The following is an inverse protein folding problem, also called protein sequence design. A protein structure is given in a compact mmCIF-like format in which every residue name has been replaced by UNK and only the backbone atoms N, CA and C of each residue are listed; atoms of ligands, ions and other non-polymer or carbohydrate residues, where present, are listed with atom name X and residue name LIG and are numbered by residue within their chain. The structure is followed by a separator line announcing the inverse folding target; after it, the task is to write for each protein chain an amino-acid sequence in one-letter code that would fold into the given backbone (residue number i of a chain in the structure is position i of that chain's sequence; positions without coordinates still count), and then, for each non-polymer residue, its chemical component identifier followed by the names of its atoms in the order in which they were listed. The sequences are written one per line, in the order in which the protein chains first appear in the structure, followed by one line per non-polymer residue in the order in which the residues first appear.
data_IF_752489988846
#
_entry.id   IF_752489988846
#
_cell.length_a   1.000
_cell.length_b   1.000
_cell.length_c   1.000
_cell.angle_alpha   90.00
_cell.angle_beta   90.00
_cell.angle_gamma   90.00
#
_symmetry.space_group_name_H-M   'P 1'
#
loop_
_entity.id
_entity.type
_entity.pdbx_description
1 polymer ?
#
# COMPACT_ATOMS: atom_id res chain seq x y z
N UNK A 1 -35.64 25.73 -1.03
CA UNK A 1 -35.30 24.79 -0.28
C UNK A 1 -34.19 24.62 -1.44
N UNK A 2 -32.84 24.87 -1.06
CA UNK A 2 -32.15 24.67 -1.95
C UNK A 2 -30.96 23.28 -1.93
N UNK A 3 -31.06 22.64 -2.81
CA UNK A 3 -29.99 21.45 -2.72
C UNK A 3 -28.46 21.89 -2.97
N UNK A 4 -28.12 22.12 -1.93
CA UNK A 4 -26.52 22.51 -2.07
C UNK A 4 -26.23 21.03 -2.45
N UNK A 5 -25.73 20.98 -3.93
CA UNK A 5 -24.57 20.23 -4.24
C UNK A 5 -23.51 20.74 -4.10
N UNK A 6 -22.93 19.99 -3.28
CA UNK A 6 -21.55 19.66 -2.73
C UNK A 6 -20.40 19.66 -4.03
N UNK A 7 -20.32 20.50 -3.92
CA UNK A 7 -18.93 20.64 -5.51
C UNK A 7 -17.59 19.87 -5.18
N UNK A 8 -17.83 18.76 -4.08
CA UNK A 8 -16.95 17.88 -3.94
C UNK A 8 -16.71 16.54 -4.54
N UNK A 9 -16.80 16.59 -6.00
CA UNK A 9 -17.12 15.46 -6.81
C UNK A 9 -15.71 15.85 -7.71
N UNK A 10 -15.00 16.44 -7.08
CA UNK A 10 -13.75 16.22 -7.92
C UNK A 10 -12.92 16.44 -7.16
N UNK A 11 -12.44 15.93 -6.30
CA UNK A 11 -11.37 15.44 -5.58
C UNK A 11 -10.62 14.64 -6.05
N UNK A 12 -8.84 14.32 -6.86
CA UNK A 12 -8.39 13.20 -7.04
C UNK A 12 -8.07 12.03 -5.83
N UNK A 13 -8.10 11.19 -6.67
CA UNK A 13 -8.08 9.93 -5.49
C UNK A 13 -6.54 9.72 -5.77
N UNK A 14 -6.08 10.16 -4.47
CA UNK A 14 -4.63 10.00 -4.37
C UNK A 14 -4.12 9.00 -3.14
N UNK A 15 -3.37 7.42 -3.80
CA UNK A 15 -3.17 6.22 -3.02
C UNK A 15 -1.22 6.07 -3.09
N UNK A 16 -0.96 6.47 -1.54
CA UNK A 16 0.48 6.25 -1.55
C UNK A 16 0.51 4.97 -0.60
N UNK A 17 1.37 4.36 -1.29
CA UNK A 17 1.96 2.97 -1.61
C UNK A 17 3.55 2.74 -0.75
N UNK A 18 3.48 2.43 0.57
CA UNK A 18 4.42 2.22 1.24
C UNK A 18 5.35 0.96 0.78
N UNK A 19 6.44 0.63 -0.06
CA UNK A 19 6.86 -0.50 -0.63
C UNK A 19 8.05 -1.07 0.91
N UNK A 20 7.95 -2.25 1.10
CA UNK A 20 9.35 -2.38 1.79
C UNK A 20 9.03 -1.73 3.33
N UNK A 21 10.58 -2.18 3.92
CA UNK A 21 10.41 -1.54 5.71
C UNK A 21 10.77 -0.72 5.30
N UNK A 22 11.11 0.35 4.32
CA UNK A 22 11.47 1.89 4.84
C UNK A 22 10.11 2.29 3.94
N UNK A 23 9.45 1.79 2.88
CA UNK A 23 8.33 2.29 2.75
C UNK A 23 7.03 2.43 3.65
N UNK A 24 7.08 1.39 3.71
CA UNK A 24 6.11 1.35 5.13
C UNK A 24 6.34 2.23 6.29
N UNK A 25 7.99 2.18 7.12
CA UNK A 25 8.02 2.82 7.68
C UNK A 25 7.23 4.51 7.45
N UNK A 26 7.75 5.01 6.68
CA UNK A 26 7.58 6.12 5.73
C UNK A 26 5.65 6.59 5.91
N UNK A 27 5.24 5.07 5.43
CA UNK A 27 3.83 5.58 5.39
C UNK A 27 3.25 5.22 6.92
N UNK A 28 4.16 4.71 7.91
CA UNK A 28 3.20 5.23 9.20
C UNK A 28 3.94 6.36 9.40
N UNK A 29 4.72 7.25 9.38
CA UNK A 29 5.03 8.28 9.53
C UNK A 29 4.03 9.19 9.09
N UNK A 30 3.78 9.14 7.91
CA UNK A 30 2.61 9.99 7.23
C UNK A 30 1.06 9.94 7.99
N UNK A 31 0.65 8.22 8.54
CA UNK A 31 -0.48 8.33 9.12
C UNK A 31 -0.44 8.62 10.11
N UNK A 32 0.82 8.75 11.22
CA UNK A 32 1.36 9.53 12.74
C UNK A 32 1.34 11.32 12.69
N UNK A 33 1.39 11.46 11.71
CA UNK A 33 1.26 13.00 11.46
C UNK A 33 -0.09 13.19 10.77
N UNK A 34 -0.79 12.31 10.94
CA UNK A 34 -2.47 12.85 10.41
C UNK A 34 -2.57 13.18 9.00
N UNK A 35 -1.66 13.05 7.90
CA UNK A 35 -1.77 13.21 6.72
C UNK A 35 -2.87 12.38 6.29
N UNK A 36 -3.68 13.67 5.34
CA UNK A 36 -5.32 13.50 4.87
C UNK A 36 -5.57 13.57 3.53
N UNK A 37 -6.19 13.04 3.06
CA UNK A 37 -6.88 13.14 1.86
C UNK A 37 -6.24 12.51 0.61
N UNK A 38 -5.65 11.11 1.55
CA UNK A 38 -4.89 10.35 0.40
C UNK A 38 -5.35 8.48 1.21
N UNK A 39 -5.54 7.55 0.24
CA UNK A 39 -5.39 6.13 0.83
C UNK A 39 -4.06 6.04 1.25
N UNK A 40 -4.01 4.73 2.26
CA UNK A 40 -2.48 4.32 2.50
C UNK A 40 -2.43 2.99 2.70
N UNK A 41 -1.55 2.78 1.83
CA UNK A 41 -1.21 1.38 1.52
C UNK A 41 0.05 0.73 1.68
N UNK A 42 0.05 -0.41 2.63
CA UNK A 42 1.58 -0.54 3.06
C UNK A 42 1.91 -2.09 2.27
N UNK A 43 3.18 -2.59 1.36
CA UNK A 43 3.28 -3.95 0.63
C UNK A 43 4.68 -3.97 1.09
N UNK A 44 4.47 -5.32 1.35
CA UNK A 44 5.68 -5.82 2.02
C UNK A 44 5.89 -7.51 1.41
N UNK A 45 7.07 -7.95 1.35
CA UNK A 45 6.90 -9.48 1.12
C UNK A 45 7.40 -10.04 2.82
N UNK A 46 7.76 -9.39 4.00
CA UNK A 46 8.01 -9.43 5.14
C UNK A 46 6.59 -9.80 5.75
N UNK A 47 6.31 -10.78 6.55
CA UNK A 47 4.92 -10.83 6.94
C UNK A 47 5.38 -10.33 8.34
N UNK A 48 5.97 -10.21 9.06
CA UNK A 48 6.67 -10.03 10.66
C UNK A 48 6.82 -8.42 10.17
N UNK A 49 7.45 -7.89 9.28
CA UNK A 49 7.39 -6.43 8.44
C UNK A 49 6.04 -5.95 8.95
N UNK A 50 5.22 -6.45 8.31
CA UNK A 50 3.32 -5.55 7.96
C UNK A 50 2.65 -5.96 9.48
N UNK A 51 3.11 -6.46 10.55
CA UNK A 51 2.35 -6.64 11.80
C UNK A 51 2.93 -5.24 12.09
N UNK A 52 3.51 -4.52 11.73
CA UNK A 52 3.59 -2.94 12.44
C UNK A 52 3.38 -1.85 11.46
N UNK A 53 2.62 -2.62 10.27
CA UNK A 53 1.84 -1.40 9.58
C UNK A 53 0.82 -0.50 9.83
N UNK A 54 0.78 0.36 10.12
CA UNK A 54 -0.29 1.56 10.17
C UNK A 54 -1.25 1.62 9.37
N UNK A 55 -0.89 1.10 7.75
CA UNK A 55 -2.09 1.62 6.73
C UNK A 55 -3.55 0.77 7.03
N UNK A 56 -4.46 1.41 6.78
CA UNK A 56 -5.58 0.48 6.87
C UNK A 56 -5.55 -0.89 5.76
N UNK A 57 -4.86 -0.55 4.48
CA UNK A 57 -4.60 -1.75 4.13
C UNK A 57 -3.16 -2.00 3.60
N UNK A 58 -2.74 -3.38 4.10
CA UNK A 58 -1.62 -4.49 4.05
C UNK A 58 -1.97 -5.66 3.43
N UNK A 59 -0.84 -5.66 2.66
CA UNK A 59 -0.74 -6.53 1.30
C UNK A 59 0.47 -7.55 1.25
N UNK A 60 0.43 -8.42 1.77
CA UNK A 60 1.38 -9.53 1.51
C UNK A 60 1.98 -9.97 -0.35
N UNK A 61 3.07 -9.35 -0.32
CA UNK A 61 3.05 -10.31 -1.87
C UNK A 61 4.56 -11.36 -1.69
N UNK A 62 4.26 -11.91 -2.95
CA UNK A 62 5.46 -13.15 -2.72
C UNK A 62 5.03 -14.39 -1.92
N UNK A 63 4.19 -14.67 -1.14
CA UNK A 63 3.59 -15.52 -0.29
C UNK A 63 4.11 -16.81 -0.51
N UNK A 64 4.07 -17.47 -1.85
CA UNK A 64 4.55 -18.81 -1.87
C UNK A 64 6.11 -18.54 -2.45
N UNK A 65 6.62 -17.42 -2.68
CA UNK A 65 7.83 -17.23 -3.09
C UNK A 65 8.93 -17.41 -2.15
N UNK A 66 8.76 -16.30 -0.90
CA UNK A 66 9.52 -16.37 0.38
C UNK A 66 8.90 -17.07 1.39
N UNK A 67 7.91 -17.48 1.63
CA UNK A 67 6.80 -17.64 2.84
C UNK A 67 6.76 -16.63 3.84
N UNK A 68 6.59 -15.48 3.23
CA UNK A 68 6.60 -14.71 4.42
C UNK A 68 7.94 -13.98 5.13
N UNK A 69 9.01 -14.50 5.01
CA UNK A 69 10.15 -14.62 5.38
C UNK A 69 10.93 -13.27 4.70
N UNK A 70 10.61 -12.41 3.52
CA UNK A 70 10.93 -11.38 2.81
C UNK A 70 11.39 -11.70 2.01
N UNK A 71 12.12 -10.67 1.26
CA UNK A 71 13.67 -10.83 -0.20
C UNK A 71 14.23 -10.99 -0.19
N UNK A 72 15.43 -11.00 1.17
CA UNK A 72 15.94 -11.33 1.49
C UNK A 72 17.35 -10.00 0.90
N UNK A 73 16.83 -8.65 0.41
CA UNK A 73 17.72 -7.30 -0.04
C UNK A 73 18.03 -8.38 -1.71
N UNK A 74 17.19 -9.23 -2.06
CA UNK A 74 17.81 -9.46 -3.17
C UNK A 74 16.56 -9.33 -4.11
N UNK A 75 16.68 -7.80 -5.28
CA UNK A 75 15.54 -6.96 -5.83
C UNK A 75 14.95 -7.73 -6.51
N UNK A 76 15.30 -9.26 -7.36
CA UNK A 76 14.92 -10.07 -8.33
C UNK A 76 13.67 -10.88 -7.55
N UNK A 77 13.81 -11.11 -6.02
CA UNK A 77 12.91 -11.86 -5.46
C UNK A 77 11.73 -11.13 -5.02
N UNK A 78 12.22 -9.80 -4.98
CA UNK A 78 10.59 -8.83 -4.82
C UNK A 78 9.92 -8.79 -6.09
N UNK A 79 11.16 -8.49 -7.05
CA UNK A 79 9.98 -8.40 -8.70
C UNK A 79 8.86 -9.62 -9.00
N UNK A 80 9.55 -10.72 -8.41
CA UNK A 80 8.89 -11.81 -8.68
C UNK A 80 7.62 -12.19 -7.79
N UNK A 81 7.91 -11.86 -6.57
CA UNK A 81 6.71 -11.52 -5.47
C UNK A 81 6.01 -10.43 -5.91
N UNK A 82 6.21 -9.13 -6.74
CA UNK A 82 5.34 -8.41 -7.22
C UNK A 82 4.26 -8.90 -8.35
N UNK A 83 4.68 -9.66 -8.72
CA UNK A 83 4.46 -10.28 -9.70
C UNK A 83 3.42 -11.17 -10.04
N UNK A 84 3.68 -11.83 -8.44
CA UNK A 84 2.98 -13.25 -8.09
C UNK A 84 1.94 -12.43 -7.53
N UNK A 85 1.73 -11.06 -7.14
CA UNK A 85 0.32 -10.42 -6.92
C UNK A 85 -0.24 -9.58 -7.85
N UNK A 86 0.35 -9.47 -9.07
CA UNK A 86 -0.40 -8.77 -9.72
C UNK A 86 -1.86 -8.04 -9.95
N UNK A 87 -2.47 -8.94 -10.01
CA UNK A 87 -4.08 -9.19 -10.00
C UNK A 87 -4.69 -8.40 -8.54
N UNK A 88 -4.16 -8.50 -7.11
CA UNK A 88 -4.68 -8.12 -6.01
C UNK A 88 -3.82 -6.29 -6.20
N UNK A 89 -2.56 -6.26 -6.78
CA UNK A 89 -2.19 -5.18 -6.40
C UNK A 89 -2.61 -4.12 -7.87
N UNK A 90 -3.11 -4.84 -8.77
CA UNK A 90 -4.10 -3.65 -9.53
C UNK A 90 -5.61 -3.52 -9.57
N UNK A 91 -5.36 -4.48 -7.95
CA UNK A 91 -7.42 -3.90 -7.85
C UNK A 91 -7.18 -2.97 -6.88
N UNK A 92 -6.07 -3.21 -5.80
CA UNK A 92 -5.49 -2.14 -4.86
C UNK A 92 -5.85 -0.59 -5.13
N UNK A 93 -4.89 -0.64 -6.79
CA UNK A 93 -4.92 0.93 -6.91
C UNK A 93 -5.88 1.14 -7.68
N UNK A 94 -6.65 0.33 -8.20
CA UNK A 94 -7.87 0.63 -9.45
C UNK A 94 -8.45 2.03 -8.80
N UNK A 95 -8.42 2.99 -10.10
CA UNK A 95 -9.34 4.17 -10.15
C UNK A 95 -8.55 5.08 -9.05
N UNK A 96 -7.70 4.71 -8.90
CA UNK A 96 -6.53 6.14 -8.33
C UNK A 96 -6.55 6.75 -9.47
N UNK A 97 -5.74 8.35 -9.68
CA UNK A 97 -5.70 9.61 -10.33
C UNK A 97 -4.37 9.73 -10.42
#
# INVERSE_FOLDING_TARGET
MVEIINESDSSARIIVIGVGGAGNNAVNRMIDENISGVEFIGINTDSQALQFCKAPTAIQIGEKLTKGLGAGAQPEIGEKAAEENVEELTEAIKGAD
#
